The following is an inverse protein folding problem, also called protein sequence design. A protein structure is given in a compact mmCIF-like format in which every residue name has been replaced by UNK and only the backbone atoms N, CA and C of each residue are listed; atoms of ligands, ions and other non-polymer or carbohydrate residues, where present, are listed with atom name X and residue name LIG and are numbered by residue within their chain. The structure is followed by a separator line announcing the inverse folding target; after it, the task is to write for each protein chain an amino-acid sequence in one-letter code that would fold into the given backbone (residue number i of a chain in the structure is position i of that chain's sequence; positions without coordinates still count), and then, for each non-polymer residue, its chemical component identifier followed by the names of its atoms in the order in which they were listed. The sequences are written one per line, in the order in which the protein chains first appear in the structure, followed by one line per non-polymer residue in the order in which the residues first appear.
data_IF_044588155331
#
_entry.id   IF_044588155331
#
_cell.length_a   1.000
_cell.length_b   1.000
_cell.length_c   1.000
_cell.angle_alpha   90.00
_cell.angle_beta   90.00
_cell.angle_gamma   90.00
#
_symmetry.space_group_name_H-M   'P 1'
#
loop_
_entity.id
_entity.type
_entity.pdbx_description
1 polymer ?
#
# COMPACT_ATOMS: atom_id res chain seq x y z
N UNK A 1 -2.56 -2.02 -8.95
CA UNK A 1 -2.45 -1.56 -7.72
C UNK A 1 -2.69 -0.32 -7.71
N UNK A 2 -3.14 0.73 -6.60
CA UNK A 2 -3.24 2.01 -6.47
C UNK A 2 -2.67 2.67 -5.16
N UNK A 3 -1.86 3.24 -5.42
CA UNK A 3 -0.98 4.54 -4.00
C UNK A 3 -2.16 5.51 -3.81
N UNK A 4 -2.64 5.52 -2.53
CA UNK A 4 -3.94 6.45 -2.17
C UNK A 4 -3.23 7.20 -1.00
N UNK A 5 -3.41 8.75 -0.86
CA UNK A 5 -3.16 9.17 0.06
C UNK A 5 -4.55 9.67 0.88
N UNK A 6 -4.59 9.97 2.06
CA UNK A 6 -5.36 10.04 3.14
C UNK A 6 -5.39 11.61 3.22
N UNK A 7 -6.60 12.13 3.90
CA UNK A 7 -6.62 14.06 4.58
C UNK A 7 -5.55 13.99 5.71
N UNK A 8 -5.02 12.61 6.37
CA UNK A 8 -4.24 12.95 7.60
C UNK A 8 -2.90 13.21 7.02
N UNK A 9 -2.53 12.99 5.59
CA UNK A 9 -1.50 12.76 4.60
C UNK A 9 -0.56 11.37 4.88
N UNK A 10 -1.71 10.68 5.66
CA UNK A 10 -1.36 9.04 5.43
C UNK A 10 -0.99 8.93 4.19
N UNK A 11 -0.03 7.40 3.56
CA UNK A 11 -0.22 6.84 2.40
C UNK A 11 -0.15 5.80 3.02
N UNK A 12 -1.60 4.81 2.06
CA UNK A 12 -1.63 3.19 1.75
C UNK A 12 -1.50 2.68 0.06
N UNK A 13 -1.34 1.89 0.02
CA UNK A 13 -1.57 0.58 -0.83
C UNK A 13 -2.75 0.08 -0.77
N UNK A 14 -3.72 0.02 -2.25
CA UNK A 14 -5.15 -0.50 -2.42
C UNK A 14 -3.85 -1.85 -3.19
N UNK A 15 -4.03 -2.93 -2.88
CA UNK A 15 -3.56 -4.30 -3.40
C UNK A 15 -4.71 -5.01 -4.00
N UNK A 16 -6.09 -4.95 -3.92
CA UNK A 16 -7.11 -5.43 -4.61
C UNK A 16 -8.17 -4.64 -4.54
N UNK A 17 -9.22 -4.70 -5.21
CA UNK A 17 -10.29 -4.16 -5.32
C UNK A 17 -11.43 -4.86 -5.58
N UNK A 18 -12.59 -5.26 -4.79
CA UNK A 18 -13.65 -6.45 -5.39
C UNK A 18 -14.37 -5.28 -6.15
N UNK A 19 -15.05 -5.54 -7.29
CA UNK A 19 -15.62 -4.88 -7.80
C UNK A 19 -16.97 -4.77 -7.92
N UNK A 20 -17.77 -6.15 -6.86
CA UNK A 20 -18.61 -6.72 -6.93
C UNK A 20 -19.29 -5.93 -5.78
N UNK A 21 -18.22 -5.98 -4.18
CA UNK A 21 -18.42 -5.34 -3.04
C UNK A 21 -18.06 -4.01 -2.52
N UNK A 22 -17.13 -3.55 -3.65
CA UNK A 22 -16.04 -2.20 -3.40
C UNK A 22 -15.00 -2.56 -2.43
N UNK A 23 -14.95 -3.86 -1.33
CA UNK A 23 -14.20 -3.98 -0.90
C UNK A 23 -12.65 -3.98 -0.88
N UNK A 24 -11.93 -3.17 -0.28
CA UNK A 24 -10.34 -2.77 -0.55
C UNK A 24 -9.17 -3.39 -0.02
N UNK A 25 -8.37 -4.57 -0.39
CA UNK A 25 -7.59 -4.84 0.60
C UNK A 25 -6.49 -4.06 0.98
N UNK A 26 -5.86 -3.54 1.77
CA UNK A 26 -4.50 -2.62 1.88
C UNK A 26 -3.07 -3.35 2.59
N UNK A 27 -2.38 -3.00 1.93
CA UNK A 27 -0.93 -3.21 2.15
C UNK A 27 -0.76 -3.58 4.11
N UNK A 28 -1.53 -2.45 4.93
CA UNK A 28 -1.01 -2.00 5.87
C UNK A 28 -2.66 -2.06 6.57
N UNK A 29 -2.65 -2.58 7.97
CA UNK A 29 -4.01 -2.50 8.70
C UNK A 29 -4.40 -0.97 8.73
N UNK A 30 -5.90 -0.31 8.05
CA UNK A 30 -6.12 0.86 8.66
C UNK A 30 -6.74 1.03 9.71
N UNK A 31 -6.89 2.35 10.47
CA UNK A 31 -7.73 3.03 11.53
C UNK A 31 -8.77 2.88 11.29
N UNK A 32 -9.59 3.43 12.54
CA UNK A 32 -11.10 3.88 12.21
C UNK A 32 -11.30 4.44 11.40
N UNK A 33 -10.99 6.11 11.03
CA UNK A 33 -10.56 7.24 10.29
C UNK A 33 -10.36 6.76 8.81
N UNK A 34 -9.51 6.14 8.29
CA UNK A 34 -8.94 5.17 7.18
C UNK A 34 -9.92 4.68 6.86
N UNK A 35 -10.28 4.03 7.48
CA UNK A 35 -11.77 3.06 7.32
C UNK A 35 -12.93 4.07 6.82
N UNK A 36 -13.20 4.85 7.67
CA UNK A 36 -14.12 5.67 6.88
C UNK A 36 -14.15 6.50 5.53
N UNK A 37 -12.31 7.00 5.68
CA UNK A 37 -11.99 7.98 4.36
C UNK A 37 -12.08 6.95 3.61
N UNK A 38 -11.73 5.59 3.52
CA UNK A 38 -11.91 4.52 1.98
C UNK A 38 -13.35 4.59 1.76
N UNK A 39 -14.40 4.62 3.01
CA UNK A 39 -15.87 4.05 2.36
C UNK A 39 -16.47 5.40 2.03
N UNK A 40 -16.14 6.77 2.03
CA UNK A 40 -16.85 8.01 1.63
C UNK A 40 -16.10 8.48 0.42
N UNK A 41 -14.90 7.31 -0.13
CA UNK A 41 -14.37 7.80 -1.15
C UNK A 41 -13.29 8.89 -0.85
N UNK A 42 -12.83 9.51 0.37
CA UNK A 42 -11.74 10.88 0.55
C UNK A 42 -10.50 10.40 0.74
N UNK A 43 -9.92 10.65 -0.30
CA UNK A 43 -8.69 9.83 -0.58
C UNK A 43 -8.17 10.21 -2.00
N UNK A 44 -6.99 10.66 -2.26
CA UNK A 44 -6.54 10.68 -3.54
C UNK A 44 -5.35 9.48 -3.90
N UNK A 45 -5.27 9.76 -5.46
CA UNK A 45 -4.92 8.53 -5.89
C UNK A 45 -3.26 8.86 -6.07
N UNK A 46 -2.18 9.08 -5.82
CA UNK A 46 -1.40 9.40 -5.82
C UNK A 46 -0.19 8.89 -7.01
N UNK A 47 -0.27 7.32 -6.92
CA UNK A 47 0.28 6.46 -8.21
C UNK A 47 -0.60 5.35 -7.66
N UNK A 48 -0.59 4.85 -9.94
CA UNK A 48 -1.16 3.53 -9.90
C UNK A 48 -0.09 2.60 -10.13
N UNK A 49 -0.09 1.19 -9.75
CA UNK A 49 1.52 0.43 -10.24
C UNK A 49 0.71 -0.88 -11.04
N UNK A 50 1.49 -1.18 -11.83
CA UNK A 50 1.13 -2.67 -12.25
C UNK A 50 2.09 -3.46 -11.05
N UNK A 51 1.58 -5.45 -11.32
CA UNK A 51 1.64 -5.93 -10.72
C UNK A 51 3.73 -6.10 -10.41
N UNK A 52 4.20 -6.27 -11.65
CA UNK A 52 5.79 -5.95 -12.37
C UNK A 52 6.20 -4.94 -11.54
N UNK A 53 6.23 -3.69 -11.51
CA UNK A 53 6.53 -2.91 -10.63
C UNK A 53 6.45 -2.97 -9.32
N UNK A 54 5.51 -3.33 -8.55
CA UNK A 54 5.84 -4.06 -6.98
C UNK A 54 6.61 -5.28 -6.78
N UNK A 55 6.56 -5.76 -7.85
CA UNK A 55 7.97 -6.93 -7.11
C UNK A 55 8.94 -6.43 -7.83
N UNK A 56 8.98 -5.79 -8.56
CA UNK A 56 10.90 -5.48 -8.33
C UNK A 56 10.88 -4.37 -7.22
N UNK A 57 9.64 -3.94 -6.40
CA UNK A 57 10.17 -2.71 -5.39
C UNK A 57 10.51 -3.78 -4.28
N UNK A 58 9.69 -5.15 -4.35
CA UNK A 58 9.82 -5.56 -3.24
C UNK A 58 10.94 -6.33 -3.17
N UNK A 59 11.39 -7.11 -4.20
CA UNK A 59 12.65 -8.05 -4.38
C UNK A 59 13.96 -6.47 -3.69
N UNK A 60 13.75 -5.31 -4.55
CA UNK A 60 15.01 -4.63 -3.74
C UNK A 60 15.45 -4.28 -2.79
N UNK A 61 13.93 -4.71 -1.88
CA UNK A 61 13.84 -4.24 -0.11
C UNK A 61 13.83 -5.07 0.61
N UNK A 62 13.91 -6.73 -0.22
CA UNK A 62 14.22 -7.96 0.57
C UNK A 62 15.78 -8.02 0.02
N UNK A 63 16.52 -7.61 -0.45
CA UNK A 63 18.28 -7.12 -1.08
C UNK A 63 18.77 -6.83 -0.22
N UNK A 64 18.04 -5.23 -0.01
CA UNK A 64 18.96 -4.31 0.88
C UNK A 64 18.50 -4.94 2.55
N UNK A 65 17.78 -5.86 2.90
CA UNK A 65 17.32 -6.26 4.29
C UNK A 65 18.58 -7.18 4.17
N UNK A 66 18.44 -8.26 3.81
CA UNK A 66 19.52 -9.37 4.00
C UNK A 66 20.76 -8.61 4.13
N UNK A 67 21.36 -7.50 3.13
CA UNK A 67 22.44 -6.61 3.08
C UNK A 67 22.85 -6.19 4.72
N UNK A 68 21.99 -6.05 4.97
CA UNK A 68 21.98 -5.39 6.73
C UNK A 68 22.34 -5.89 7.59
N UNK A 69 21.71 -7.37 7.86
CA UNK A 69 22.11 -8.18 8.58
C UNK A 69 23.05 -9.19 8.62
N UNK A 70 23.76 -9.12 7.34
CA UNK A 70 25.37 -9.92 7.32
C UNK A 70 26.18 -8.71 7.90
N UNK A 71 26.00 -7.44 7.86
CA UNK A 71 26.59 -6.51 8.33
C UNK A 71 26.41 -6.17 10.07
N UNK A 72 25.90 -6.83 10.32
CA UNK A 72 25.65 -7.30 11.98
C UNK A 72 26.38 -7.98 12.59
N UNK A 73 27.28 -8.71 12.29
CA UNK A 73 27.93 -9.69 12.94
C UNK A 73 29.56 -9.81 13.36
#
# INVERSE_FOLDING_TARGET
MKKIRFPDGSEALIIMEDERTGAKLLDRKPDKNQLMWLSLGKYEVVDEFTLEELEKRLEEKEIQKERKEENSE
#
